data_IF_755223447235
#
_entry.id   IF_755223447235
#
_cell.length_a   1.000
_cell.length_b   1.000
_cell.length_c   1.000
_cell.angle_alpha   90.00
_cell.angle_beta   90.00
_cell.angle_gamma   90.00
#
_symmetry.space_group_name_H-M   'P 1'
#
loop_
_entity.id
_entity.type
_entity.pdbx_description
1 polymer ?
#
# COMPACT_ATOMS: atom_id res chain seq x y z
N UNK A 1 -33.39 35.42 -46.31
CA UNK A 1 -33.11 34.63 -44.64
C UNK A 1 -32.05 34.50 -44.47
N UNK A 2 -31.07 35.36 -43.70
CA UNK A 2 -30.12 35.22 -43.58
C UNK A 2 -30.05 34.22 -42.25
N UNK A 3 -28.88 33.03 -42.12
CA UNK A 3 -28.11 32.22 -41.42
C UNK A 3 -27.58 33.62 -40.57
N UNK A 4 -27.04 33.54 -39.01
CA UNK A 4 -26.52 33.90 -38.38
C UNK A 4 -25.31 33.45 -38.42
N UNK A 5 -24.14 33.67 -39.22
CA UNK A 5 -23.20 33.51 -38.31
C UNK A 5 -22.46 33.97 -37.30
N UNK A 6 -21.55 32.89 -36.70
CA UNK A 6 -21.18 33.22 -35.58
C UNK A 6 -21.59 32.73 -34.18
N UNK A 7 -22.01 31.65 -33.48
CA UNK A 7 -21.98 31.31 -32.41
C UNK A 7 -20.93 31.83 -31.32
N UNK A 8 -21.11 32.62 -30.63
CA UNK A 8 -20.20 33.73 -29.44
C UNK A 8 -20.11 32.23 -28.38
N UNK A 9 -19.79 30.90 -28.52
CA UNK A 9 -19.73 30.57 -27.17
C UNK A 9 -18.28 30.66 -26.86
N UNK A 10 -17.96 31.00 -25.52
CA UNK A 10 -16.26 31.23 -25.14
C UNK A 10 -15.62 30.09 -25.21
N UNK A 11 -14.55 30.26 -26.08
CA UNK A 11 -13.78 28.62 -26.37
C UNK A 11 -12.74 28.46 -24.76
N UNK A 12 -13.90 28.37 -23.90
CA UNK A 12 -13.17 27.84 -22.33
C UNK A 12 -11.82 26.87 -22.65
N UNK A 13 -10.68 27.18 -22.46
CA UNK A 13 -9.60 25.79 -22.64
C UNK A 13 -10.02 24.92 -20.97
N UNK A 14 -10.90 23.93 -21.32
CA UNK A 14 -10.99 23.32 -20.11
C UNK A 14 -10.16 22.41 -20.62
N UNK A 15 -8.96 22.53 -19.74
CA UNK A 15 -8.03 21.44 -19.90
C UNK A 15 -8.27 20.06 -19.02
N UNK A 16 -9.35 19.70 -18.69
CA UNK A 16 -9.65 18.53 -18.52
C UNK A 16 -10.84 17.81 -18.86
N UNK A 17 -10.28 17.56 -20.55
CA UNK A 17 -11.47 16.27 -20.74
C UNK A 17 -11.83 15.24 -19.50
N UNK A 18 -13.00 14.83 -19.28
CA UNK A 18 -13.04 14.10 -18.23
C UNK A 18 -12.37 13.07 -18.60
N UNK A 19 -11.27 12.74 -17.80
CA UNK A 19 -10.54 11.13 -17.85
C UNK A 19 -11.86 10.10 -17.90
N UNK A 20 -12.10 9.29 -19.56
CA UNK A 20 -12.85 8.13 -19.21
C UNK A 20 -12.42 7.45 -18.56
N UNK A 21 -13.27 7.17 -17.23
CA UNK A 21 -12.73 6.06 -15.91
C UNK A 21 -12.70 5.10 -17.09
N UNK A 22 -11.45 4.19 -17.19
CA UNK A 22 -11.48 2.81 -17.89
C UNK A 22 -12.20 1.71 -17.27
N UNK A 23 -12.72 1.05 -18.14
CA UNK A 23 -13.70 0.10 -17.64
C UNK A 23 -12.84 -0.67 -16.33
N UNK A 24 -13.33 -0.86 -15.18
CA UNK A 24 -12.78 -1.84 -13.96
C UNK A 24 -12.32 -3.17 -14.79
N UNK A 25 -11.58 -3.79 -14.26
CA UNK A 25 -11.11 -5.46 -14.26
C UNK A 25 -12.51 -6.10 -14.21
N UNK A 26 -13.17 -6.05 -13.14
CA UNK A 26 -14.55 -6.59 -12.82
C UNK A 26 -15.89 -6.48 -14.02
N UNK A 27 -15.74 -5.34 -14.31
CA UNK A 27 -16.80 -4.60 -15.61
C UNK A 27 -16.12 -5.08 -16.64
N UNK A 28 -15.11 -5.42 -16.66
CA UNK A 28 -15.08 -6.17 -18.08
C UNK A 28 -15.08 -7.96 -18.08
N UNK A 29 -14.62 -8.27 -16.26
CA UNK A 29 -15.16 -9.72 -16.53
C UNK A 29 -16.34 -10.08 -16.42
N UNK A 30 -17.28 -9.01 -16.20
CA UNK A 30 -18.90 -9.25 -16.06
C UNK A 30 -19.26 -9.20 -17.52
N UNK A 31 -19.03 -8.49 -18.81
CA UNK A 31 -19.33 -8.13 -19.25
C UNK A 31 -18.88 -9.26 -20.63
N UNK A 32 -17.53 -9.83 -20.25
CA UNK A 32 -17.46 -11.31 -20.86
C UNK A 32 -18.18 -12.48 -20.36
N UNK A 33 -18.70 -12.67 -19.56
CA UNK A 33 -19.41 -13.68 -19.06
C UNK A 33 -20.85 -13.39 -19.16
N UNK A 34 -21.43 -12.18 -19.60
CA UNK A 34 -23.00 -11.52 -20.30
C UNK A 34 -23.02 -12.15 -21.94
N UNK A 35 -21.87 -12.02 -22.75
CA UNK A 35 -21.63 -12.16 -23.68
C UNK A 35 -21.30 -13.38 -24.12
N UNK A 36 -20.81 -14.43 -23.35
CA UNK A 36 -20.88 -15.37 -23.29
C UNK A 36 -19.47 -15.96 -24.27
N UNK A 37 -18.65 -14.74 -23.82
CA UNK A 37 -17.26 -14.95 -24.09
C UNK A 37 -16.61 -16.29 -23.33
N UNK A 38 -15.67 -16.77 -23.17
CA UNK A 38 -14.55 -17.63 -22.61
C UNK A 38 -14.16 -17.03 -21.28
N UNK A 39 -14.29 -17.62 -19.81
CA UNK A 39 -13.71 -16.72 -18.56
C UNK A 39 -12.71 -18.08 -17.94
N UNK A 40 -11.56 -18.18 -17.99
CA UNK A 40 -10.67 -18.65 -17.18
C UNK A 40 -10.74 -18.90 -15.67
N UNK A 41 -11.28 -19.33 -14.63
CA UNK A 41 -10.96 -19.36 -13.42
C UNK A 41 -10.43 -20.76 -13.06
N UNK A 42 -9.07 -19.94 -12.34
CA UNK A 42 -7.87 -20.60 -11.30
C UNK A 42 -8.16 -20.20 -9.87
N UNK A 43 -7.83 -21.37 -8.73
CA UNK A 43 -7.92 -20.81 -7.34
C UNK A 43 -6.73 -20.13 -6.92
N UNK A 44 -6.34 -19.44 -6.35
CA UNK A 44 -5.71 -18.59 -5.90
C UNK A 44 -4.94 -19.20 -4.62
N UNK A 45 -3.39 -19.30 -5.13
CA UNK A 45 -2.34 -20.19 -3.86
C UNK A 45 -2.60 -19.32 -3.12
N UNK A 46 -2.66 -20.38 -1.62
CA UNK A 46 -3.23 -20.02 -0.31
C UNK A 46 -4.82 -19.73 -0.47
N UNK A 47 -5.99 -20.09 -1.32
CA UNK A 47 -7.30 -19.78 -1.51
C UNK A 47 -7.83 -20.41 -0.88
N UNK A 48 -8.98 -19.49 0.17
CA UNK A 48 -9.37 -20.39 1.65
C UNK A 48 -8.50 -20.61 2.24
N UNK A 49 -7.45 -19.79 3.17
CA UNK A 49 -7.21 -19.88 4.25
C UNK A 49 -6.61 -18.47 4.62
N UNK A 50 -7.08 -18.46 6.36
CA UNK A 50 -6.55 -17.11 7.20
C UNK A 50 -5.15 -17.05 7.49
N UNK A 51 -4.10 -17.37 7.24
CA UNK A 51 -2.88 -16.89 7.57
C UNK A 51 -2.58 -15.56 7.59
N UNK A 52 -2.22 -15.10 9.23
CA UNK A 52 -2.18 -13.58 9.92
C UNK A 52 -1.15 -13.25 9.67
N UNK A 53 -0.09 -13.70 9.38
CA UNK A 53 1.12 -13.04 8.73
C UNK A 53 1.71 -13.44 7.69
N UNK A 54 2.30 -13.39 6.52
CA UNK A 54 2.81 -13.97 5.01
C UNK A 54 4.78 -13.70 5.80
N UNK A 55 4.78 -14.07 7.40
CA UNK A 55 6.36 -14.49 7.89
C UNK A 55 7.16 -15.59 7.39
N UNK A 56 6.37 -16.48 7.17
CA UNK A 56 6.99 -17.97 6.35
C UNK A 56 6.77 -17.71 4.81
N UNK A 57 6.53 -16.39 4.12
CA UNK A 57 6.45 -16.56 3.19
C UNK A 57 7.35 -15.64 2.27
N UNK A 58 8.23 -15.85 2.00
CA UNK A 58 9.37 -14.76 0.99
C UNK A 58 8.46 -14.31 -0.47
N UNK A 59 8.25 -13.59 -0.81
CA UNK A 59 7.06 -13.14 -2.08
C UNK A 59 7.78 -13.54 -3.38
N UNK A 60 9.15 -13.94 -3.22
CA UNK A 60 10.38 -13.71 -3.98
C UNK A 60 11.09 -15.04 -3.68
N UNK A 61 10.92 -16.56 -3.00
CA UNK A 61 11.77 -16.92 -2.34
C UNK A 61 12.74 -17.66 -3.07
N UNK A 62 12.27 -17.81 -4.32
CA UNK A 62 13.41 -18.15 -5.47
C UNK A 62 14.59 -17.64 -6.23
N UNK A 63 14.26 -16.27 -6.09
CA UNK A 63 14.83 -15.33 -6.02
C UNK A 63 16.04 -15.41 -5.27
N UNK A 64 16.00 -15.13 -4.31
CA UNK A 64 16.78 -14.79 -2.93
C UNK A 64 17.39 -16.41 -2.95
N UNK A 65 16.81 -17.73 -3.26
CA UNK A 65 18.00 -18.76 -3.79
C UNK A 65 18.52 -18.73 -4.50
N UNK A 66 18.41 -17.87 -5.73
CA UNK A 66 18.93 -18.50 -7.03
C UNK A 66 20.56 -17.15 -7.29
N UNK A 67 20.03 -15.87 -6.25
CA UNK A 67 20.68 -14.80 -5.86
C UNK A 67 22.19 -14.89 -4.67
N UNK A 68 23.06 -15.13 -5.50
CA UNK A 68 24.38 -15.18 -4.55
C UNK A 68 25.42 -13.78 -4.02
N UNK A 69 24.76 -12.91 -4.23
CA UNK A 69 25.11 -11.26 -3.51
C UNK A 69 25.50 -10.93 -2.84
N UNK A 70 25.82 -10.04 -2.57
CA UNK A 70 25.88 -8.86 -1.46
C UNK A 70 24.28 -8.62 -1.24
N UNK A 71 24.20 -8.22 -0.21
CA UNK A 71 22.72 -7.91 0.23
C UNK A 71 23.12 -6.87 1.51
N UNK A 72 22.05 -5.42 1.31
CA UNK A 72 21.74 -4.95 2.66
C UNK A 72 20.18 -4.86 2.21
N UNK A 73 19.49 -5.08 3.26
CA UNK A 73 18.43 -4.49 3.67
C UNK A 73 17.80 -3.87 4.28
N UNK A 74 17.03 -2.76 3.32
CA UNK A 74 16.57 -1.08 3.88
C UNK A 74 15.47 -1.89 5.49
N UNK A 75 16.00 -1.01 6.22
CA UNK A 75 15.07 -0.84 7.08
C UNK A 75 14.34 0.27 7.31
N UNK A 76 13.54 0.66 8.68
CA UNK A 76 12.77 1.74 8.67
C UNK A 76 13.65 3.09 8.89
N UNK A 77 12.65 4.26 8.34
CA UNK A 77 13.47 5.35 8.52
C UNK A 77 13.52 6.12 10.00
N UNK A 78 14.47 6.91 10.06
CA UNK A 78 14.59 7.44 11.50
C UNK A 78 13.14 8.33 11.63
N UNK A 79 12.48 8.91 10.63
CA UNK A 79 11.96 10.22 10.62
C UNK A 79 9.96 8.92 11.10
N UNK A 80 10.27 7.97 10.38
CA UNK A 80 9.10 6.81 10.87
C UNK A 80 8.86 6.16 12.36
N UNK A 81 10.19 6.29 12.84
CA UNK A 81 10.39 5.56 14.06
C UNK A 81 10.44 6.90 15.05
N UNK A 82 10.38 8.36 14.83
CA UNK A 82 10.21 9.18 15.86
C UNK A 82 8.68 9.41 15.78
N UNK A 83 7.82 9.35 13.95
CA UNK A 83 6.87 9.96 14.03
C UNK A 83 5.67 8.56 15.20
N UNK A 84 6.10 7.49 15.02
CA UNK A 84 5.41 6.62 15.32
C UNK A 84 5.86 6.31 17.20
N UNK A 85 6.44 7.06 17.60
CA UNK A 85 6.98 7.27 19.27
C UNK A 85 5.93 8.24 19.35
N UNK A 86 6.26 9.54 19.16
CA UNK A 86 5.47 10.56 19.06
C UNK A 86 3.95 10.18 18.99
N UNK A 87 3.23 9.86 18.04
CA UNK A 87 1.61 9.49 17.52
C UNK A 87 1.36 8.14 19.31
N UNK A 88 2.15 7.62 19.59
CA UNK A 88 1.82 6.62 20.43
C UNK A 88 1.50 7.37 22.06
N UNK A 89 3.36 8.53 22.06
CA UNK A 89 2.68 9.31 22.97
C UNK A 89 1.44 10.26 23.29
N UNK A 90 0.90 10.63 22.31
CA UNK A 90 0.26 11.40 22.23
C UNK A 90 -1.39 10.82 22.49
N UNK A 91 -1.45 9.42 21.98
CA UNK A 91 -2.36 8.43 22.59
C UNK A 91 -2.19 8.28 23.93
N UNK A 92 -1.11 8.43 24.52
CA UNK A 92 -0.89 7.84 26.39
C UNK A 92 -0.69 6.32 26.38
N UNK A 93 -0.64 5.59 24.89
CA UNK A 93 -0.35 4.52 24.86
C UNK A 93 1.32 3.57 25.37
N UNK A 94 1.04 2.57 25.97
CA UNK A 94 2.69 1.88 26.59
C UNK A 94 2.59 0.69 24.98
N UNK A 95 4.61 1.12 24.69
CA UNK A 95 4.75 -0.23 23.83
C UNK A 95 3.64 -1.22 23.65
N UNK A 96 3.30 -1.93 24.98
CA UNK A 96 2.90 -3.52 24.82
C UNK A 96 0.97 -3.28 25.13
N UNK A 97 0.27 -2.17 25.37
CA UNK A 97 -0.67 -1.99 24.66
C UNK A 97 -1.01 -1.51 23.22
N UNK A 98 -0.10 -0.78 22.67
CA UNK A 98 0.25 -0.91 20.89
C UNK A 98 -0.05 -2.29 20.89
N UNK A 99 1.31 -2.64 20.78
CA UNK A 99 1.05 -4.40 20.60
C UNK A 99 -0.06 -5.16 20.56
N UNK A 100 -0.51 -5.06 21.83
CA UNK A 100 -2.11 -5.68 21.94
C UNK A 100 -2.62 -5.28 20.83
N UNK A 101 -3.09 -3.93 20.80
CA UNK A 101 -3.86 -3.32 20.05
C UNK A 101 -4.10 -4.09 18.47
N UNK A 102 -2.41 -3.91 18.09
CA UNK A 102 -2.19 -4.82 16.96
C UNK A 102 -1.91 -5.65 16.25
N UNK A 103 -2.46 -6.90 17.77
CA UNK A 103 -1.51 -8.41 17.53
C UNK A 103 -0.82 -9.12 17.26
N UNK A 104 0.63 -8.10 17.79
CA UNK A 104 1.82 -8.07 17.50
C UNK A 104 2.71 -8.47 18.39
N UNK A 105 3.81 -9.16 18.57
CA UNK A 105 4.45 -8.66 19.98
C UNK A 105 4.81 -7.39 20.37
N UNK A 106 5.19 -7.38 21.70
CA UNK A 106 5.97 -6.17 22.02
C UNK A 106 7.36 -6.11 21.67
N UNK A 107 8.26 -6.31 21.17
CA UNK A 107 9.27 -6.86 20.28
C UNK A 107 9.07 -6.30 19.08
N UNK A 108 8.25 -6.63 18.46
CA UNK A 108 8.08 -5.84 16.85
C UNK A 108 7.68 -4.59 17.03
N UNK A 109 7.22 -3.76 18.05
CA UNK A 109 7.15 -2.39 18.37
C UNK A 109 7.82 -1.51 18.79
N UNK A 110 8.81 -1.92 19.08
CA UNK A 110 10.03 -2.04 19.64
C UNK A 110 11.46 -2.20 18.94
N UNK A 111 11.47 -2.89 17.74
CA UNK A 111 11.90 -2.75 16.29
C UNK A 111 11.54 -2.01 15.64
N UNK A 112 10.19 -1.44 15.64
CA UNK A 112 10.01 -0.14 14.72
C UNK A 112 10.45 0.74 14.94
N UNK A 113 9.99 1.36 16.72
CA UNK A 113 10.32 2.73 17.71
C UNK A 113 12.11 2.68 17.32
N UNK A 114 13.01 1.45 16.97
CA UNK A 114 14.47 1.47 17.39
C UNK A 114 14.81 1.95 15.62
N UNK A 115 13.90 1.66 14.66
CA UNK A 115 14.41 1.91 13.08
C UNK A 115 15.15 0.31 13.23
N UNK A 116 15.23 -0.49 13.51
CA UNK A 116 15.57 -1.85 13.13
C UNK A 116 14.85 -2.71 12.51
N UNK A 117 13.93 -3.10 12.07
CA UNK A 117 12.56 -3.36 11.80
C UNK A 117 12.98 -3.32 10.25
N UNK A 118 12.67 -4.30 9.18
CA UNK A 118 12.55 -4.20 7.92
C UNK A 118 10.91 -4.04 7.84
N UNK A 119 10.51 -3.24 7.08
CA UNK A 119 9.23 -2.35 6.69
C UNK A 119 8.01 -3.32 6.45
N UNK A 120 6.86 -3.89 6.90
CA UNK A 120 5.80 -4.70 6.52
C UNK A 120 4.71 -3.70 6.17
N UNK A 121 4.32 -3.66 5.30
CA UNK A 121 3.17 -2.90 5.34
C UNK A 121 1.62 -3.17 5.53
N UNK A 122 1.50 -4.42 6.20
CA UNK A 122 0.45 -5.18 6.98
C UNK A 122 0.61 -4.19 8.16
N UNK A 123 1.64 -4.65 9.11
CA UNK A 123 2.22 -4.20 10.12
C UNK A 123 2.02 -2.41 10.40
N UNK A 124 2.24 -1.68 9.65
CA UNK A 124 2.21 -0.18 9.46
C UNK A 124 1.04 0.35 9.25
N UNK A 125 0.06 -0.50 7.95
CA UNK A 125 -1.26 -0.33 8.13
C UNK A 125 -1.98 -0.38 9.73
N UNK A 126 -1.96 -1.63 10.26
CA UNK A 126 -2.04 -1.96 11.71
C UNK A 126 -2.14 -0.45 12.51
N UNK A 127 -0.94 0.00 12.93
CA UNK A 127 -0.27 0.94 13.85
C UNK A 127 -1.20 2.41 13.27
N UNK A 128 -1.42 2.50 11.60
CA UNK A 128 -1.97 3.74 11.44
C UNK A 128 -3.16 3.81 11.90
N UNK A 129 -3.81 2.35 12.00
CA UNK A 129 -5.61 2.62 12.19
C UNK A 129 -5.61 2.78 13.81
N UNK A 130 -4.49 1.67 14.43
CA UNK A 130 -4.32 1.90 16.19
C UNK A 130 -4.27 3.34 16.92
N UNK A 131 -3.49 3.87 16.08
CA UNK A 131 -3.31 5.41 16.20
C UNK A 131 -3.86 6.26 15.74
N UNK A 132 -4.47 6.24 14.98
CA UNK A 132 -5.75 7.05 13.68
C UNK A 132 -4.65 8.20 13.16
N UNK A 133 -3.78 8.02 13.24
CA UNK A 133 -2.72 9.07 11.97
C UNK A 133 -2.34 8.52 11.27
N UNK A 134 -1.81 8.90 10.23
CA UNK A 134 -0.76 8.55 9.06
C UNK A 134 0.51 8.82 9.17
N UNK A 135 1.35 7.56 9.59
CA UNK A 135 2.62 7.55 9.63
C UNK A 135 3.14 8.14 7.92
N UNK A 136 4.51 8.57 8.16
CA UNK A 136 4.92 8.98 7.03
C UNK A 136 5.53 7.39 6.67
N UNK A 137 6.17 7.56 5.55
CA UNK A 137 6.94 6.55 4.35
C UNK A 137 7.54 5.46 5.26
N UNK A 138 7.12 4.35 5.52
CA UNK A 138 8.61 3.46 6.11
C UNK A 138 9.84 3.22 6.13
N UNK A 139 9.75 3.43 4.77
CA UNK A 139 11.19 3.50 3.82
C UNK A 139 11.28 4.62 2.91
N UNK A 140 12.61 5.41 3.48
CA UNK A 140 13.03 6.29 2.42
C UNK A 140 13.08 5.92 1.24
N UNK A 141 12.50 7.21 0.45
CA UNK A 141 12.89 7.48 -0.87
C UNK A 141 14.60 7.44 -1.30
N UNK A 142 14.69 6.42 -1.52
CA UNK A 142 16.41 6.72 -2.84
C UNK A 142 16.69 8.14 -3.30
N UNK A 143 17.14 8.76 -3.15
CA UNK A 143 17.56 10.05 -3.51
C UNK A 143 18.36 9.65 -4.76
N UNK A 144 17.55 9.62 -6.05
CA UNK A 144 18.61 9.56 -7.16
C UNK A 144 20.01 10.48 -7.15
N UNK A 145 21.24 9.55 -7.34
CA UNK A 145 22.55 9.23 -7.36
C UNK A 145 22.69 10.27 -8.59
N UNK A 146 23.31 11.21 -8.45
CA UNK A 146 23.65 12.58 -9.47
C UNK A 146 24.71 12.54 -10.07
#
# INVERSE_FOLDING_TARGET
MSRPHQDWEPVSWNKSGQRQKGVTKDQEINQALRRGDGVETEKKFLGGQNKATKGGLCTNARKVEEDTGDYHVERVSADFSRALQQARQAKKMTQAQLAQAINEKPSVVNDYESGRAIPNGAVVQKLNRALGVSLPKAKEKRKPVA
#
